data_IF_452067980629
#
_entry.id   IF_452067980629
#
_cell.length_a   1.000
_cell.length_b   1.000
_cell.length_c   1.000
_cell.angle_alpha   90.00
_cell.angle_beta   90.00
_cell.angle_gamma   90.00
#
_symmetry.space_group_name_H-M   'P 1'
#
loop_
_entity.id
_entity.type
_entity.pdbx_description
1 polymer ?
#
# COMPACT_ATOMS: atom_id res chain seq x y z
N UNK A 1 4.69 -1.89 -17.74
CA UNK A 1 3.61 -1.53 -17.66
C UNK A 1 3.83 -0.93 -16.50
N UNK A 2 3.28 0.54 -15.93
CA UNK A 2 3.34 1.77 -15.14
C UNK A 2 2.70 1.03 -13.86
N UNK A 3 1.90 0.37 -13.67
CA UNK A 3 2.01 -0.22 -12.57
C UNK A 3 3.11 -1.07 -12.10
N UNK A 4 3.94 -1.37 -12.77
CA UNK A 4 4.77 -2.36 -12.02
C UNK A 4 6.08 -1.42 -11.12
N UNK A 5 5.89 -0.15 -12.48
CA UNK A 5 7.19 0.92 -11.91
C UNK A 5 6.21 1.55 -10.19
N UNK A 6 5.19 1.91 -10.43
CA UNK A 6 4.72 2.17 -8.73
C UNK A 6 4.67 1.07 -8.06
N UNK A 7 4.41 -0.17 -8.55
CA UNK A 7 4.95 -1.46 -7.06
C UNK A 7 6.34 -1.20 -7.23
N UNK A 8 7.39 -1.23 -7.60
CA UNK A 8 8.04 -1.37 -7.59
C UNK A 8 9.23 -0.07 -6.60
N UNK A 9 8.21 0.93 -7.03
CA UNK A 9 8.78 2.54 -5.97
C UNK A 9 7.88 1.81 -4.35
N UNK A 10 6.81 1.77 -4.31
CA UNK A 10 6.29 0.65 -3.19
C UNK A 10 7.00 0.06 -2.54
N UNK A 11 7.23 -1.13 -3.39
CA UNK A 11 8.66 -2.06 -2.44
C UNK A 11 9.56 -1.09 -2.21
N UNK A 12 10.86 -0.65 -2.82
CA UNK A 12 11.82 0.39 -2.36
C UNK A 12 11.41 1.09 -1.48
N UNK A 13 10.57 2.21 -1.50
CA UNK A 13 9.68 3.36 -0.56
C UNK A 13 9.87 2.77 0.78
N UNK A 14 8.26 1.56 0.49
CA UNK A 14 7.51 1.17 1.48
C UNK A 14 6.01 2.14 1.49
N UNK A 15 6.10 3.35 0.29
CA UNK A 15 5.15 4.27 0.02
C UNK A 15 4.37 4.52 1.34
N UNK A 16 3.57 5.94 1.26
CA UNK A 16 2.91 6.33 1.85
C UNK A 16 2.36 6.08 3.09
N UNK A 17 2.12 5.73 4.76
CA UNK A 17 1.23 4.98 5.13
C UNK A 17 -0.17 5.74 5.21
N UNK A 18 -0.79 5.52 5.12
CA UNK A 18 -2.61 5.82 5.37
C UNK A 18 -3.26 5.47 6.19
N UNK A 19 -2.79 4.45 6.71
CA UNK A 19 -3.43 3.89 8.03
C UNK A 19 -2.91 2.60 8.81
N UNK A 20 -2.87 2.28 9.69
CA UNK A 20 -2.56 1.51 10.66
C UNK A 20 -0.76 1.64 11.23
N UNK A 21 0.23 1.68 11.38
CA UNK A 21 1.64 1.53 11.80
C UNK A 21 2.39 2.72 11.30
N UNK A 22 2.69 3.43 12.26
CA UNK A 22 3.08 5.06 12.07
C UNK A 22 2.38 6.13 11.76
N UNK A 23 0.65 5.38 11.85
CA UNK A 23 -0.50 6.77 11.34
C UNK A 23 -1.55 6.64 12.82
N UNK A 24 -2.31 7.47 12.77
CA UNK A 24 -3.19 7.64 13.74
C UNK A 24 -4.24 7.16 13.24
N UNK A 25 -4.67 7.01 11.96
CA UNK A 25 -5.96 6.30 11.77
C UNK A 25 -5.73 4.56 12.04
N UNK A 26 -6.74 3.97 12.87
CA UNK A 26 -6.51 2.33 12.76
C UNK A 26 -6.69 1.88 11.43
N UNK A 27 -5.81 1.01 11.41
CA UNK A 27 -6.04 -0.41 10.36
C UNK A 27 -7.17 -1.24 10.34
N UNK A 28 -8.13 -0.99 10.48
CA UNK A 28 -9.00 -2.67 10.28
C UNK A 28 -9.17 -3.81 10.27
N UNK A 29 -8.32 -3.75 9.63
CA UNK A 29 -7.95 -5.51 8.91
C UNK A 29 -6.74 -5.86 9.28
N UNK A 30 -6.16 -5.11 10.20
CA UNK A 30 -4.83 -5.33 10.43
C UNK A 30 -4.19 -6.93 11.48
N UNK A 31 -5.13 -7.35 11.97
CA UNK A 31 -5.82 -8.64 12.65
C UNK A 31 -5.86 -9.73 11.70
N UNK A 32 -6.55 -9.58 10.54
CA UNK A 32 -6.66 -10.63 9.61
C UNK A 32 -5.60 -10.57 8.54
N UNK A 33 -4.62 -9.54 8.40
CA UNK A 33 -3.30 -9.61 7.43
C UNK A 33 -2.25 -10.55 8.36
N UNK A 34 -2.44 -10.12 10.07
CA UNK A 34 -1.29 -10.60 10.76
C UNK A 34 -1.82 -12.49 10.48
N UNK A 35 -3.19 -12.69 10.39
CA UNK A 35 -3.28 -14.03 10.46
C UNK A 35 -3.19 -14.87 9.21
N UNK A 36 -3.06 -14.33 7.98
CA UNK A 36 -2.89 -14.38 6.66
C UNK A 36 -1.74 -14.79 6.27
N UNK A 37 -0.66 -13.39 6.45
CA UNK A 37 0.73 -13.29 6.02
C UNK A 37 1.44 -13.10 7.04
N UNK A 38 1.45 -13.24 9.02
CA UNK A 38 1.81 -13.43 9.99
C UNK A 38 2.20 -12.30 10.62
N UNK A 39 3.11 -12.08 11.10
CA UNK A 39 3.89 -10.86 11.95
C UNK A 39 2.69 -10.61 13.47
N UNK A 40 2.97 -9.01 13.38
CA UNK A 40 2.22 -8.73 14.04
C UNK A 40 1.08 -7.26 14.03
N UNK A 41 -0.17 -7.38 14.22
CA UNK A 41 -1.22 -6.49 13.58
C UNK A 41 -0.46 -5.21 13.93
N UNK A 42 0.23 -4.54 14.80
CA UNK A 42 0.55 -2.86 14.78
C UNK A 42 1.54 -2.75 14.13
N UNK A 43 2.17 -3.79 13.42
CA UNK A 43 2.92 -3.70 11.98
C UNK A 43 2.70 -3.59 11.02
N UNK A 44 1.23 -3.86 10.65
CA UNK A 44 0.18 -3.65 9.51
C UNK A 44 0.32 -2.51 9.36
N UNK A 45 0.43 -1.60 8.09
CA UNK A 45 -0.50 -0.35 7.52
C UNK A 45 -0.67 -0.60 6.11
N UNK A 46 -1.73 0.19 5.59
CA UNK A 46 -1.79 0.80 4.39
C UNK A 46 -0.75 1.75 4.05
N UNK A 47 -0.53 1.21 2.66
CA UNK A 47 0.15 2.30 1.78
C UNK A 47 0.02 2.45 0.69
N UNK A 48 0.28 3.84 0.12
CA UNK A 48 -0.21 4.21 -1.56
C UNK A 48 1.15 4.48 -1.85
N UNK A 49 1.31 4.37 -3.59
CA UNK A 49 2.45 5.14 -4.36
C UNK A 49 2.22 6.29 -4.56
N UNK A 50 2.86 7.12 -5.38
CA UNK A 50 2.76 8.37 -6.00
C UNK A 50 2.06 7.87 -7.17
N UNK A 51 1.26 9.20 -7.44
CA UNK A 51 -0.03 9.05 -8.24
C UNK A 51 0.71 9.09 -9.74
N UNK A 52 0.09 8.53 -11.24
CA UNK A 52 0.95 7.90 -12.64
C UNK A 52 -0.34 8.36 -13.58
N UNK A 53 -0.21 9.64 -14.34
CA UNK A 53 -1.10 10.08 -15.01
C UNK A 53 -1.20 9.24 -16.63
N UNK A 54 -1.53 8.33 -16.95
CA UNK A 54 -2.24 7.42 -17.99
C UNK A 54 -2.42 8.40 -19.27
N UNK A 55 -2.05 7.92 -20.46
CA UNK A 55 -2.11 8.79 -21.76
C UNK A 55 -3.08 9.38 -21.48
N UNK A 56 -4.67 9.14 -21.50
CA UNK A 56 -6.03 9.17 -21.67
C UNK A 56 -5.85 10.12 -20.43
N UNK A 57 -5.57 10.38 -19.46
CA UNK A 57 -5.33 11.40 -18.64
C UNK A 57 -6.08 11.38 -17.14
N UNK A 58 -6.51 9.87 -17.12
CA UNK A 58 -6.44 8.70 -15.89
C UNK A 58 -5.43 8.75 -15.06
N UNK A 59 -6.01 9.24 -13.88
CA UNK A 59 -4.91 9.33 -12.60
C UNK A 59 -4.95 7.83 -12.26
N UNK A 60 -3.59 7.21 -11.89
CA UNK A 60 -3.76 5.65 -10.93
C UNK A 60 -2.59 6.40 -9.73
N UNK A 61 -2.98 4.93 -8.90
CA UNK A 61 -2.51 5.02 -7.01
C UNK A 61 -2.43 3.41 -7.48
N UNK A 62 -1.25 2.72 -6.84
CA UNK A 62 -1.58 1.46 -5.93
C UNK A 62 -1.54 1.58 -4.56
N UNK A 63 -2.20 1.12 -4.38
CA UNK A 63 -3.02 0.85 -2.51
C UNK A 63 -2.48 -0.45 -2.16
N UNK A 64 -1.52 -1.18 -1.13
CA UNK A 64 -1.07 -1.85 -0.65
C UNK A 64 -0.96 -2.44 0.52
N UNK A 65 -0.92 -3.10 1.30
CA UNK A 65 -0.55 -3.31 2.73
C UNK A 65 0.94 -3.55 2.74
N UNK A 66 1.47 -2.79 3.87
CA UNK A 66 2.71 -3.19 4.64
C UNK A 66 3.20 -3.63 5.75
N UNK A 67 4.18 -4.30 5.88
CA UNK A 67 4.50 -4.91 7.28
C UNK A 67 5.55 -3.96 7.43
N UNK A 68 5.74 -3.16 8.88
CA UNK A 68 6.85 -2.40 9.02
C UNK A 68 8.02 -3.18 9.80
N UNK A 69 8.17 -4.43 10.25
CA UNK A 69 9.36 -4.85 11.00
C UNK A 69 9.29 -5.59 9.57
N UNK A 70 8.91 -6.53 8.67
CA UNK A 70 9.26 -7.49 7.74
C UNK A 70 9.57 -6.87 6.40
N UNK A 71 8.92 -6.25 5.83
CA UNK A 71 9.19 -5.45 4.99
C UNK A 71 7.92 -6.20 3.73
N UNK A 72 6.77 -6.76 4.00
CA UNK A 72 6.38 -7.59 3.70
C UNK A 72 5.57 -7.17 2.87
N UNK A 73 4.79 -6.94 1.46
CA UNK A 73 4.03 -6.25 0.56
C UNK A 73 2.75 -6.96 -0.08
N UNK A 74 1.67 -6.59 0.50
CA UNK A 74 0.83 -7.53 -0.17
C UNK A 74 -0.83 -7.14 -0.15
N UNK A 75 -1.09 -7.44 -1.41
CA UNK A 75 -2.65 -7.31 -1.68
C UNK A 75 -2.27 -5.57 -2.40
N UNK A 76 -1.72 -5.75 -3.78
CA UNK A 76 -1.19 -4.44 -4.44
C UNK A 76 -1.99 -4.24 -5.05
N UNK A 77 -3.00 -3.36 -5.37
CA UNK A 77 -4.33 -2.71 -6.12
C UNK A 77 -3.83 -1.59 -6.51
N UNK A 78 -4.59 -1.45 -8.14
CA UNK A 78 -4.03 -0.22 -8.63
C UNK A 78 -6.05 0.19 -9.07
N UNK A 79 -5.93 1.67 -8.32
CA UNK A 79 -6.69 2.56 -8.04
C UNK A 79 -7.17 3.33 -9.25
N UNK A 80 -7.93 3.64 -10.05
CA UNK A 80 -8.18 4.97 -10.77
C UNK A 80 -8.54 5.81 -9.68
N UNK A 81 -8.18 7.61 -9.65
CA UNK A 81 -8.73 8.22 -9.32
C UNK A 81 -9.11 9.03 -10.06
N UNK A 82 -10.32 9.63 -10.23
CA UNK A 82 -11.66 10.05 -10.85
C UNK A 82 -11.20 11.52 -10.09
N UNK A 83 -10.69 12.61 -10.22
CA UNK A 83 -10.78 13.74 -9.90
C UNK A 83 -12.25 14.39 -10.21
#
# INVERSE_FOLDING_TARGET
>A
MASEAQLSELARTGGLAVAGSGTETKLRVAEDLAKQYGGKASDWSKVTSSSYKAADGTIFEIHAYRNAVTGQLVEPKSIPIKK
#
